data_IF_479764277847
#
_entry.id   IF_479764277847
#
_cell.length_a   1.000
_cell.length_b   1.000
_cell.length_c   1.000
_cell.angle_alpha   90.00
_cell.angle_beta   90.00
_cell.angle_gamma   90.00
#
_symmetry.space_group_name_H-M   'P 1'
#
loop_
_entity.id
_entity.type
_entity.pdbx_description
1 polymer ?
#
# COMPACT_ATOMS: atom_id res chain seq x y z
N UNK A 1 -24.42 -1.60 19.19
CA UNK A 1 -24.06 -1.33 18.33
C UNK A 1 -23.22 -2.30 17.20
N UNK A 2 -23.29 -3.20 16.47
CA UNK A 2 -22.51 -4.23 16.74
C UNK A 2 -22.27 -4.09 14.87
N UNK A 3 -21.48 -3.07 14.35
CA UNK A 3 -21.15 -2.27 13.39
C UNK A 3 -19.72 -2.36 12.75
N UNK A 4 -19.23 -2.87 12.40
CA UNK A 4 -17.52 -2.42 11.71
C UNK A 4 -17.77 -0.82 11.26
N UNK A 5 -17.49 0.11 11.89
CA UNK A 5 -17.90 1.72 11.34
C UNK A 5 -16.79 2.25 10.87
N UNK A 6 -15.77 1.65 9.79
CA UNK A 6 -14.91 1.67 9.35
C UNK A 6 -14.86 2.42 7.74
N UNK A 7 -15.13 3.62 7.12
CA UNK A 7 -15.27 4.20 5.70
C UNK A 7 -13.66 4.48 5.46
N UNK A 8 -13.56 3.88 4.34
CA UNK A 8 -12.74 4.26 3.30
C UNK A 8 -12.92 5.45 2.43
N UNK A 9 -11.57 6.44 2.67
CA UNK A 9 -11.33 7.34 1.56
C UNK A 9 -10.34 7.60 0.95
N UNK A 10 -11.04 8.69 -0.27
CA UNK A 10 -9.74 8.88 -1.32
C UNK A 10 -8.54 9.77 -0.64
N UNK A 11 -7.77 10.04 -1.81
CA UNK A 11 -6.57 10.21 -1.15
C UNK A 11 -5.78 11.80 -0.24
N UNK A 12 -7.47 12.31 -0.57
CA UNK A 12 -7.52 13.73 0.52
C UNK A 12 -7.83 13.27 2.15
N UNK A 13 -8.29 12.19 2.05
CA UNK A 13 -8.69 11.00 4.02
C UNK A 13 -10.20 12.09 4.06
N UNK A 14 -11.11 12.43 3.21
CA UNK A 14 -11.80 13.19 3.68
C UNK A 14 -13.07 13.15 2.65
N UNK A 15 -12.67 12.24 1.53
CA UNK A 15 -14.08 12.09 0.41
C UNK A 15 -13.95 10.92 0.88
N UNK A 16 -15.61 10.16 0.60
CA UNK A 16 -15.32 8.64 1.31
C UNK A 16 -15.37 7.65 -0.50
N UNK A 17 -14.74 7.01 -0.42
CA UNK A 17 -15.12 6.07 -1.68
C UNK A 17 -16.26 5.40 -2.11
N UNK A 18 -16.56 6.21 -3.19
CA UNK A 18 -18.09 5.69 -3.94
C UNK A 18 -18.11 5.36 -5.10
N UNK A 19 -18.67 4.15 -5.21
CA UNK A 19 -19.33 3.71 -6.45
C UNK A 19 -18.15 2.54 -7.32
N UNK A 20 -18.60 2.18 -8.47
CA UNK A 20 -17.25 0.97 -8.98
C UNK A 20 -16.36 1.37 -9.52
N UNK A 21 -16.00 2.64 -9.38
CA UNK A 21 -14.23 3.23 -9.90
C UNK A 21 -13.36 2.75 -8.85
N UNK A 22 -13.79 2.42 -7.26
CA UNK A 22 -13.22 1.71 -6.71
C UNK A 22 -13.83 0.43 -6.80
N UNK A 23 -12.75 -0.50 -5.71
CA UNK A 23 -13.28 -1.68 -5.29
C UNK A 23 -12.48 -2.22 -3.71
N UNK A 24 -12.46 -3.33 -3.02
CA UNK A 24 -11.78 -3.71 -1.67
C UNK A 24 -11.87 -4.89 -1.94
N UNK A 25 -11.07 -5.60 -1.36
CA UNK A 25 -11.27 -7.00 -0.99
C UNK A 25 -10.28 -7.34 0.17
N UNK A 26 -11.08 -8.44 0.73
CA UNK A 26 -10.27 -9.25 1.71
C UNK A 26 -9.03 -9.79 1.62
N UNK A 27 -8.21 -10.05 2.67
CA UNK A 27 -6.98 -10.36 2.52
C UNK A 27 -6.65 -11.10 4.16
N UNK A 28 -7.08 -12.43 4.31
CA UNK A 28 -6.27 -13.25 5.11
C UNK A 28 -5.49 -14.19 5.10
N UNK A 29 -4.86 -14.63 5.98
CA UNK A 29 -3.82 -15.32 6.42
C UNK A 29 -3.87 -16.22 7.78
N UNK A 30 -2.79 -17.30 8.06
CA UNK A 30 -2.83 -17.73 9.65
C UNK A 30 -1.48 -16.93 10.13
N UNK A 31 -1.10 -16.40 9.31
CA UNK A 31 0.26 -15.31 10.56
C UNK A 31 -0.09 -13.45 9.67
N UNK A 32 0.40 -12.97 10.24
CA UNK A 32 0.22 -11.21 9.39
C UNK A 32 1.07 -11.16 7.98
N UNK A 33 1.99 -11.86 7.86
CA UNK A 33 2.75 -12.09 6.89
C UNK A 33 2.45 -12.81 5.35
N UNK A 34 1.59 -13.53 6.01
CA UNK A 34 0.86 -14.67 4.75
C UNK A 34 -0.56 -14.07 4.22
N UNK A 35 -0.73 -13.24 4.35
CA UNK A 35 -2.00 -13.06 4.06
C UNK A 35 -2.26 -12.89 2.58
N UNK A 36 -3.30 -13.34 1.88
CA UNK A 36 -3.49 -13.63 0.74
C UNK A 36 -4.70 -13.33 -0.05
N UNK A 37 -5.28 -12.66 -1.23
CA UNK A 37 -6.73 -12.15 -1.51
C UNK A 37 -7.77 -13.84 -0.72
N UNK A 38 -9.13 -13.03 -0.70
CA UNK A 38 -10.08 -13.99 -0.08
C UNK A 38 -11.64 -13.21 -0.13
N UNK A 39 -12.03 -14.45 -1.32
CA UNK A 39 -13.68 -13.65 -1.76
C UNK A 39 -13.48 -12.75 -2.79
N UNK A 40 -14.47 -12.65 -3.29
CA UNK A 40 -14.97 -11.58 -4.10
C UNK A 40 -14.74 -10.15 -3.75
N UNK A 41 -14.25 -9.43 -5.05
CA UNK A 41 -13.86 -7.93 -5.53
C UNK A 41 -14.85 -6.98 -5.05
N UNK A 42 -15.02 -6.33 -3.90
CA UNK A 42 -16.31 -6.01 -3.73
C UNK A 42 -16.43 -4.26 -4.23
N UNK A 43 -17.08 -3.48 -4.91
CA UNK A 43 -17.35 -2.35 -5.43
C UNK A 43 -17.49 -1.25 -3.95
N UNK A 44 -17.47 -0.13 -3.95
CA UNK A 44 -17.75 0.79 -3.20
C UNK A 44 -19.38 0.90 -2.91
N UNK A 45 -20.32 1.06 -2.00
CA UNK A 45 -21.59 2.15 -2.18
C UNK A 45 -21.50 3.01 -2.46
N UNK A 46 -22.37 3.89 -2.85
CA UNK A 46 -23.15 5.09 -3.15
C UNK A 46 -23.56 5.79 -2.11
N UNK A 47 -23.47 7.35 -2.09
CA UNK A 47 -24.69 8.12 -1.36
C UNK A 47 -24.47 7.94 -0.08
N UNK A 48 -25.50 7.92 1.17
CA UNK A 48 -25.13 7.88 2.59
C UNK A 48 -23.85 6.52 3.19
N UNK A 49 -24.20 5.58 2.05
CA UNK A 49 -23.42 4.75 2.23
C UNK A 49 -21.95 4.44 1.98
N UNK A 50 -21.71 5.68 1.10
CA UNK A 50 -20.07 5.68 0.44
C UNK A 50 -19.03 5.52 1.71
N UNK A 51 -17.93 5.08 1.31
CA UNK A 51 -17.22 4.45 1.88
C UNK A 51 -17.38 2.97 2.87
N UNK A 52 -18.30 2.65 2.30
CA UNK A 52 -18.08 0.86 2.97
C UNK A 52 -18.73 -0.11 1.44
N UNK A 53 -18.24 -1.54 1.41
CA UNK A 53 -18.68 -2.70 0.87
C UNK A 53 -19.61 -2.94 1.79
N UNK A 54 -20.55 -3.83 0.91
CA UNK A 54 -21.52 -4.93 1.26
C UNK A 54 -20.93 -6.00 1.71
N UNK A 55 -21.52 -6.36 3.03
CA UNK A 55 -21.16 -7.16 4.08
C UNK A 55 -21.17 -8.73 3.11
N UNK A 56 -20.21 -9.60 2.90
CA UNK A 56 -19.99 -11.05 2.81
C UNK A 56 -19.44 -12.21 3.22
N UNK A 57 -19.66 -13.32 3.32
CA UNK A 57 -19.38 -14.00 4.51
C UNK A 57 -18.20 -14.71 2.99
N UNK A 58 -16.77 -14.53 3.56
CA UNK A 58 -15.91 -15.21 2.85
C UNK A 58 -15.44 -16.55 3.81
N UNK A 59 -15.07 -17.24 3.09
CA UNK A 59 -14.42 -18.99 3.60
C UNK A 59 -12.98 -18.80 3.03
N UNK A 60 -12.05 -19.09 4.41
CA UNK A 60 -10.56 -19.27 4.51
C UNK A 60 -10.32 -20.58 4.09
N UNK A 61 -9.60 -20.99 3.08
CA UNK A 61 -9.24 -22.26 2.59
C UNK A 61 -8.37 -22.83 3.65
N UNK A 62 -8.59 -23.67 4.23
CA UNK A 62 -7.47 -24.67 4.60
C UNK A 62 -7.73 -24.53 6.21
N UNK A 63 -8.50 -23.64 6.70
CA UNK A 63 -8.70 -23.31 8.52
C UNK A 63 -9.45 -24.51 8.85
N UNK A 64 -8.69 -25.01 9.89
CA UNK A 64 -9.79 -25.64 11.00
C UNK A 64 -10.65 -24.72 11.53
N UNK A 65 -11.33 -25.33 12.72
CA UNK A 65 -12.36 -24.70 13.47
C UNK A 65 -11.53 -23.88 14.66
N UNK A 66 -11.89 -22.71 15.06
CA UNK A 66 -11.47 -22.05 15.90
C UNK A 66 -9.95 -21.58 15.73
N UNK A 67 -9.66 -21.76 14.43
CA UNK A 67 -7.83 -21.28 14.42
C UNK A 67 -8.33 -19.81 14.47
N UNK A 68 -7.29 -18.86 14.65
CA UNK A 68 -6.70 -17.54 14.74
C UNK A 68 -6.68 -16.99 13.64
N UNK A 69 -6.67 -17.07 12.90
CA UNK A 69 -6.84 -15.69 11.46
C UNK A 69 -6.48 -14.48 11.11
N UNK A 70 -5.67 -13.85 10.75
CA UNK A 70 -5.19 -12.21 10.49
C UNK A 70 -6.47 -11.69 9.21
N UNK A 71 -6.86 -10.52 9.23
CA UNK A 71 -7.61 -10.23 7.97
C UNK A 71 -7.05 -8.35 8.14
N UNK A 72 -6.92 -8.33 6.68
CA UNK A 72 -7.12 -7.17 6.47
C UNK A 72 -8.01 -6.65 5.36
N UNK A 73 -8.62 -5.32 5.08
CA UNK A 73 -8.80 -4.79 3.99
C UNK A 73 -8.10 -3.86 3.24
N UNK A 74 -8.59 -4.26 1.74
CA UNK A 74 -7.19 -3.36 1.10
C UNK A 74 -8.16 -3.43 0.24
N UNK A 75 -7.99 -1.68 -0.64
CA UNK A 75 -8.81 -1.42 -1.54
C UNK A 75 -7.67 -0.24 -2.58
N UNK A 76 -8.32 -0.29 -3.44
CA UNK A 76 -8.03 0.13 -5.17
C UNK A 76 -8.69 0.61 -5.82
N UNK A 77 -8.31 1.47 -6.61
CA UNK A 77 -8.72 1.75 -8.11
C UNK A 77 -8.69 0.90 -8.95
N UNK A 78 -9.99 0.60 -9.38
CA UNK A 78 -10.60 -0.66 -10.13
C UNK A 78 -9.59 -0.42 -11.94
N UNK A 79 -9.77 0.74 -12.26
CA UNK A 79 -9.11 1.01 -13.57
C UNK A 79 -7.61 0.82 -13.66
N UNK A 80 -6.60 0.61 -12.56
CA UNK A 80 -5.47 0.40 -12.64
C UNK A 80 -5.54 -0.83 -12.44
N UNK A 81 -5.53 -2.05 -12.13
CA UNK A 81 -5.48 -2.99 -11.68
C UNK A 81 -6.79 -4.31 -11.46
N UNK A 82 -6.75 -5.53 -11.68
CA UNK A 82 -7.39 -6.41 -11.69
C UNK A 82 -7.82 -6.88 -10.52
N UNK A 83 -6.45 -6.50 -9.57
CA UNK A 83 -6.34 -7.21 -8.30
C UNK A 83 -5.56 -5.88 -7.57
N UNK A 84 -5.35 -6.10 -6.38
CA UNK A 84 -4.63 -4.75 -5.70
C UNK A 84 -3.21 -5.04 -5.85
N UNK A 85 -2.21 -5.97 -6.12
CA UNK A 85 -1.28 -5.92 -6.75
C UNK A 85 -1.15 -5.12 -7.97
N UNK A 86 -1.46 -5.49 -9.26
CA UNK A 86 -1.43 -5.21 -10.71
C UNK A 86 -1.87 -3.86 -9.95
N UNK A 87 -2.70 -3.07 -9.72
CA UNK A 87 -2.93 -1.71 -9.40
C UNK A 87 -2.08 -0.54 -8.48
N UNK A 88 -0.57 -1.78 -7.86
CA UNK A 88 -0.07 -0.82 -7.13
C UNK A 88 1.06 -1.35 -8.53
N UNK A 89 1.23 -1.77 -8.99
CA UNK A 89 2.47 -2.65 -10.15
C UNK A 89 1.89 -1.58 -10.89
N UNK A 90 0.42 -0.93 -11.32
CA UNK A 90 0.51 0.04 -12.53
C UNK A 90 0.29 1.37 -11.49
N UNK A 91 0.96 2.00 -10.44
CA UNK A 91 0.62 3.20 -9.85
C UNK A 91 -0.46 3.80 -9.86
N UNK A 92 -1.78 3.18 -9.80
CA UNK A 92 -3.19 3.38 -8.94
C UNK A 92 -3.02 4.18 -7.77
N UNK A 93 -3.87 4.00 -7.36
CA UNK A 93 -4.50 4.46 -6.16
C UNK A 93 -4.89 3.61 -4.98
N UNK A 94 -4.25 3.50 -4.30
CA UNK A 94 -4.55 1.75 -3.42
C UNK A 94 -4.30 2.43 -1.53
N UNK A 95 -4.64 1.34 -0.43
CA UNK A 95 -4.47 1.85 0.63
C UNK A 95 -5.26 0.18 1.33
N UNK A 96 -4.55 -0.07 2.53
CA UNK A 96 -4.81 -0.54 3.19
C UNK A 96 -5.43 -0.47 4.76
N UNK A 97 -6.48 -1.37 5.71
CA UNK A 97 -6.61 -1.23 6.78
C UNK A 97 -5.46 -1.55 7.65
N UNK A 98 -5.62 -1.62 8.95
CA UNK A 98 -4.95 -2.15 10.23
C UNK A 98 -5.05 -3.94 9.80
N UNK A 99 -4.42 -4.94 10.22
CA UNK A 99 -4.01 -5.86 10.46
C UNK A 99 -4.93 -6.36 11.57
N UNK A 100 -6.32 -6.96 11.63
CA UNK A 100 -6.89 -7.72 13.16
C UNK A 100 -6.75 -9.05 13.16
N UNK A 101 -6.61 -9.56 14.55
CA UNK A 101 -6.91 -11.12 14.54
C UNK A 101 -8.21 -11.19 14.78
N UNK A 102 -8.64 -12.61 14.25
CA UNK A 102 -10.02 -12.96 14.07
C UNK A 102 -9.83 -14.25 14.08
N UNK A 103 -10.97 -14.76 14.48
CA UNK A 103 -11.25 -16.52 14.62
C UNK A 103 -12.18 -16.75 13.58
N UNK A 104 -12.37 -17.89 12.67
CA UNK A 104 -13.11 -18.41 12.09
C UNK A 104 -14.20 -19.50 12.67
N UNK A 105 -14.97 -18.96 12.49
CA UNK A 105 -16.31 -20.07 12.78
C UNK A 105 -17.24 -20.86 11.40
N UNK A 106 -17.43 -21.62 11.86
CA UNK A 106 -18.31 -22.62 10.49
C UNK A 106 -19.90 -22.66 10.94
N UNK A 107 -20.31 -22.38 9.66
CA UNK A 107 -21.80 -22.46 9.63
C UNK A 107 -22.32 -24.09 10.44
N UNK A 108 -23.23 -23.99 11.51
CA UNK A 108 -24.08 -22.74 11.10
C UNK A 108 -24.04 -21.41 12.27
N UNK A 109 -22.50 -21.30 12.44
CA UNK A 109 -22.28 -20.79 13.07
C UNK A 109 -22.22 -19.05 12.89
N UNK A 110 -22.54 -17.86 13.55
CA UNK A 110 -22.56 -16.53 13.04
C UNK A 110 -21.03 -16.06 12.30
N UNK A 111 -20.92 -15.77 11.24
CA UNK A 111 -19.45 -15.01 10.90
C UNK A 111 -19.15 -13.53 11.60
N UNK A 112 -17.92 -14.48 11.98
CA UNK A 112 -16.92 -13.05 13.18
C UNK A 112 -16.78 -12.41 12.54
N UNK A 113 -17.55 -10.98 12.92
CA UNK A 113 -16.86 -9.47 12.17
C UNK A 113 -15.73 -8.87 12.57
N UNK A 114 -15.57 -8.50 11.67
CA UNK A 114 -14.28 -7.27 11.76
C UNK A 114 -13.84 -6.51 12.95
N UNK A 115 -13.90 -6.71 14.25
CA UNK A 115 -14.14 -5.77 15.10
C UNK A 115 -12.61 -5.47 15.54
N UNK A 116 -12.07 -3.71 15.13
CA UNK A 116 -11.50 -2.98 15.50
C UNK A 116 -11.02 -2.98 14.19
N UNK A 117 -11.51 -3.18 13.13
CA UNK A 117 -10.88 -2.11 11.80
C UNK A 117 -11.06 -0.91 11.60
N UNK A 118 -9.70 0.19 11.01
CA UNK A 118 -9.45 0.97 10.88
C UNK A 118 -10.16 1.41 9.75
N UNK A 119 -10.42 2.97 9.75
CA UNK A 119 -10.53 3.43 8.91
C UNK A 119 -9.15 4.01 7.63
N UNK A 120 -9.34 3.88 6.40
CA UNK A 120 -7.48 4.25 6.06
C UNK A 120 -8.52 5.40 4.60
N UNK A 121 -7.74 6.08 4.38
CA UNK A 121 -7.34 6.55 3.13
C UNK A 121 -6.66 5.84 2.31
N UNK A 122 -6.65 5.97 0.47
CA UNK A 122 -5.45 5.91 -0.37
C UNK A 122 -4.99 6.71 -0.43
N UNK A 123 -3.70 6.37 -0.94
CA UNK A 123 -2.47 6.66 -0.99
C UNK A 123 -2.28 6.67 -2.25
N UNK A 124 -2.28 8.16 -3.24
CA UNK A 124 -1.82 8.25 -4.30
C UNK A 124 -0.49 8.14 -4.50
N UNK A 125 0.42 7.15 -5.53
CA UNK A 125 2.08 6.67 -5.27
C UNK A 125 2.52 8.38 -5.18
N UNK A 126 3.50 8.33 -4.70
CA UNK A 126 4.52 9.40 -4.45
C UNK A 126 5.79 8.64 -5.63
N UNK A 127 4.84 9.08 -6.96
CA UNK A 127 5.92 8.76 -8.09
C UNK A 127 7.55 8.19 -7.35
N UNK A 128 7.29 6.90 -7.66
CA UNK A 128 8.88 5.84 -7.26
C UNK A 128 9.90 7.05 -8.36
N UNK A 129 9.31 7.24 -9.91
CA UNK A 129 10.27 7.40 -10.64
C UNK A 129 11.09 9.07 -10.26
N UNK A 130 9.91 9.87 -9.59
CA UNK A 130 10.58 11.40 -9.20
C UNK A 130 11.95 11.27 -8.05
N UNK A 131 11.55 9.75 -7.05
CA UNK A 131 12.28 9.60 -5.85
C UNK A 131 13.58 8.61 -6.59
N UNK A 132 13.36 8.05 -7.44
CA UNK A 132 14.32 7.54 -8.26
C UNK A 132 15.36 8.30 -9.33
N UNK A 133 14.49 9.49 -9.85
CA UNK A 133 15.53 10.56 -10.57
C UNK A 133 16.02 11.33 -9.42
N UNK A 134 15.26 11.81 -8.48
CA UNK A 134 16.15 12.34 -7.57
C UNK A 134 17.49 11.92 -6.54
N UNK A 135 17.01 10.70 -6.33
CA UNK A 135 18.08 9.71 -5.35
C UNK A 135 19.33 9.46 -6.66
N UNK A 136 18.47 9.13 -7.78
CA UNK A 136 19.93 9.16 -8.69
C UNK A 136 20.44 10.15 -9.61
N UNK A 137 20.03 11.31 -9.46
CA UNK A 137 20.64 12.24 -10.14
C UNK A 137 21.80 12.90 -8.31
N UNK A 138 21.08 12.61 -7.96
CA UNK A 138 22.45 13.15 -6.74
C UNK A 138 23.28 12.17 -6.29
N UNK A 139 23.28 11.28 -7.04
CA UNK A 139 24.47 9.90 -6.69
C UNK A 139 25.20 10.52 -7.82
N UNK A 140 24.95 10.82 -9.11
CA UNK A 140 25.59 11.28 -10.31
C UNK A 140 26.10 12.16 -9.93
N UNK A 141 25.62 13.19 -9.13
CA UNK A 141 26.40 14.95 -9.09
C UNK A 141 27.70 14.88 -7.78
N UNK A 142 27.24 13.75 -7.07
CA UNK A 142 28.13 13.43 -5.99
C UNK A 142 29.46 12.30 -6.46
N UNK A 143 29.27 11.86 -7.20
CA UNK A 143 30.53 10.73 -8.27
C UNK A 143 30.79 11.66 -9.07
N UNK A 144 30.51 12.97 -9.43
CA UNK A 144 31.02 13.66 -10.84
C UNK A 144 32.18 14.60 -9.53
N UNK A 145 31.81 14.94 -8.51
CA UNK A 145 32.90 15.76 -7.61
C UNK A 145 34.16 15.37 -7.11
N UNK A 146 33.90 13.77 -6.90
CA UNK A 146 35.54 13.26 -6.78
C UNK A 146 35.88 12.76 -7.87
N UNK A 147 35.77 13.16 -8.94
CA UNK A 147 36.93 13.18 -10.03
C UNK A 147 37.85 13.99 -10.44
N UNK A 148 37.96 15.37 -9.39
CA UNK A 148 38.71 16.37 -9.76
C UNK A 148 39.56 16.50 -8.37
N UNK A 149 40.56 15.26 -8.24
CA UNK A 149 41.83 15.34 -7.65
C UNK A 149 42.75 16.33 -8.94
N UNK A 150 43.35 17.31 -8.57
CA UNK A 150 44.01 17.85 -9.50
C UNK A 150 45.59 17.50 -9.49
N UNK A 151 45.69 16.98 -10.10
CA UNK A 151 46.98 16.23 -11.13
C UNK A 151 48.64 17.59 -10.65
N UNK A 152 48.70 17.71 -9.30
CA UNK A 152 50.04 18.81 -9.92
C UNK A 152 51.14 18.34 -10.82
N UNK A 153 50.90 18.86 -11.70
CA UNK A 153 52.08 18.75 -12.76
C UNK A 153 53.29 19.68 -12.75
N UNK A 154 54.00 18.82 -12.58
CA UNK A 154 55.56 19.03 -13.76
C UNK A 154 56.35 19.80 -12.53
N UNK A 155 57.70 19.58 -12.24
CA UNK A 155 59.03 20.16 -11.51
C UNK A 155 58.98 20.65 -13.00
N UNK A 156 59.24 22.72 -13.14
CA UNK A 156 60.22 23.30 -14.06
C UNK A 156 61.50 23.87 -13.41
N UNK A 157 62.42 23.30 -13.24
CA UNK A 157 64.29 23.98 -12.57
C UNK A 157 64.24 25.84 -13.17
N UNK A 158 65.32 26.58 -12.54
CA UNK A 158 65.90 27.41 -13.04
C UNK A 158 65.11 28.63 -13.31
N UNK A 159 65.78 29.72 -12.62
CA UNK A 159 66.34 29.77 -11.88
C UNK A 159 66.82 31.74 -12.05
N UNK A 160 67.66 32.02 -11.02
CA UNK A 160 68.30 33.65 -11.08
C UNK A 160 68.01 34.58 -10.50
N UNK A 161 68.26 34.89 -9.21
CA UNK A 161 68.41 35.97 -8.45
C UNK A 161 69.66 37.13 -9.27
N UNK A 162 69.25 38.41 -9.25
CA UNK A 162 70.10 39.09 -9.34
C UNK A 162 69.73 40.51 -9.21
N UNK A 163 69.79 41.58 -8.53
CA UNK A 163 69.65 42.88 -8.49
C UNK A 163 69.96 43.95 -9.00
#
# INVERSE_FOLDING_TARGET
MSGVDAPVFDTDCATRLAGPAYVAQAYVGFTPDSLRPVGSILPFRTGAAAGYVSATVVTVPGSDLNINVFFQMRAWETRTGASYEAAIAAGGKHGYSNIIPMVVDFPPGTPTEPIGLQSFCLVPEPSAMILGLLGGAALILAGARRGRVFRPSGWAREGRYRC
#
